data_IF_674635802435
#
_entry.id   IF_674635802435
#
_cell.length_a   1.000
_cell.length_b   1.000
_cell.length_c   1.000
_cell.angle_alpha   90.00
_cell.angle_beta   90.00
_cell.angle_gamma   90.00
#
_symmetry.space_group_name_H-M   'P 1'
#
loop_
_entity.id
_entity.type
_entity.pdbx_description
1 polymer ?
#
# COMPACT_ATOMS: atom_id res chain seq x y z
N UNK A 1 -29.20 7.30 -23.16
CA UNK A 1 -27.25 6.80 -23.29
C UNK A 1 -27.19 5.60 -22.31
N UNK A 2 -26.56 4.41 -22.86
CA UNK A 2 -25.72 3.42 -21.64
C UNK A 2 -25.50 3.45 -21.02
N UNK A 3 -25.23 3.17 -19.98
CA UNK A 3 -24.17 3.72 -18.53
C UNK A 3 -23.05 2.69 -19.25
N UNK A 4 -22.30 3.65 -18.65
CA UNK A 4 -20.88 3.03 -19.01
C UNK A 4 -20.14 2.39 -17.84
N UNK A 5 -20.63 2.48 -16.66
CA UNK A 5 -19.79 2.40 -15.20
C UNK A 5 -20.74 1.88 -14.44
N UNK A 6 -21.09 0.36 -14.26
CA UNK A 6 -22.25 -0.18 -14.26
C UNK A 6 -22.58 -0.39 -12.50
N UNK A 7 -21.27 -1.16 -11.68
CA UNK A 7 -21.10 -1.69 -10.66
C UNK A 7 -21.73 -0.11 -9.90
N UNK A 8 -21.01 1.42 -9.69
CA UNK A 8 -20.96 1.83 -9.43
C UNK A 8 -22.41 2.83 -9.68
N UNK A 9 -22.83 2.72 -10.33
CA UNK A 9 -24.40 3.21 -10.91
C UNK A 9 -25.71 2.44 -10.62
N UNK A 10 -25.46 1.04 -10.03
CA UNK A 10 -26.19 -0.28 -9.53
C UNK A 10 -26.20 0.72 -8.16
N UNK A 11 -25.06 0.70 -7.47
CA UNK A 11 -24.74 1.64 -5.82
C UNK A 11 -25.36 3.08 -6.05
N UNK A 12 -25.55 3.69 -7.09
CA UNK A 12 -25.84 5.50 -6.91
C UNK A 12 -27.39 5.38 -7.13
N UNK A 13 -28.03 4.07 -7.42
CA UNK A 13 -29.46 4.00 -7.77
C UNK A 13 -30.34 3.53 -6.17
N UNK A 14 -29.65 2.20 -5.75
CA UNK A 14 -29.99 1.68 -4.85
C UNK A 14 -28.83 0.77 -4.33
N UNK A 15 -28.51 0.85 -2.84
CA UNK A 15 -27.98 -0.17 -2.67
C UNK A 15 -28.15 -1.31 -2.27
N UNK A 16 -27.96 -2.53 -2.69
CA UNK A 16 -28.44 -4.32 -2.87
C UNK A 16 -28.36 -4.52 -1.27
N UNK A 17 -29.21 -5.46 -1.09
CA UNK A 17 -29.11 -6.31 0.61
C UNK A 17 -27.33 -6.10 0.54
N UNK A 18 -26.40 -5.80 1.50
CA UNK A 18 -25.58 -5.92 2.15
C UNK A 18 -25.36 -7.64 2.57
N UNK A 19 -24.57 -8.49 2.06
CA UNK A 19 -24.26 -9.64 2.69
C UNK A 19 -23.79 -10.13 3.98
N UNK A 20 -24.30 -10.51 4.72
CA UNK A 20 -23.27 -10.68 6.38
C UNK A 20 -22.35 -10.88 6.01
N UNK A 21 -21.22 -11.43 5.59
CA UNK A 21 -20.37 -11.49 5.45
C UNK A 21 -19.48 -10.34 5.47
N UNK A 22 -19.80 -9.46 4.32
CA UNK A 22 -19.55 -7.78 4.43
C UNK A 22 -19.87 -7.48 5.16
N UNK A 23 -20.69 -7.09 5.98
CA UNK A 23 -20.91 -6.70 7.38
C UNK A 23 -19.79 -7.02 8.10
N UNK A 24 -19.04 -7.92 8.46
CA UNK A 24 -18.31 -8.22 9.23
C UNK A 24 -17.07 -7.94 9.05
N UNK A 25 -16.83 -8.07 7.78
CA UNK A 25 -15.71 -7.59 7.16
C UNK A 25 -15.55 -5.68 7.38
N UNK A 26 -16.68 -5.25 7.21
CA UNK A 26 -16.56 -3.91 6.97
C UNK A 26 -16.35 -3.36 8.87
N UNK A 27 -17.02 -4.25 9.38
CA UNK A 27 -16.52 -3.95 11.00
C UNK A 27 -15.28 -4.17 11.28
N UNK A 28 -14.65 -5.26 11.26
CA UNK A 28 -13.72 -5.40 11.23
C UNK A 28 -12.58 -4.56 10.74
N UNK A 29 -12.70 -4.11 10.31
CA UNK A 29 -11.27 -2.65 9.01
C UNK A 29 -12.14 -1.76 9.52
N UNK A 30 -13.21 -1.25 9.95
CA UNK A 30 -13.34 0.10 10.76
C UNK A 30 -12.32 0.15 12.13
N UNK A 31 -12.45 -1.29 12.94
CA UNK A 31 -12.03 -1.28 14.15
C UNK A 31 -10.39 -0.96 13.90
N UNK A 32 -9.84 -1.87 12.97
CA UNK A 32 -8.20 -1.69 12.23
C UNK A 32 -7.93 -0.69 12.28
N UNK A 33 -9.29 0.30 11.59
CA UNK A 33 -8.57 1.69 11.46
C UNK A 33 -8.71 2.48 12.18
N UNK A 34 -9.03 2.55 13.18
CA UNK A 34 -9.21 3.45 15.09
C UNK A 34 -7.87 3.27 14.99
N UNK A 35 -7.45 1.62 15.15
CA UNK A 35 -6.31 1.14 16.08
C UNK A 35 -5.20 1.66 15.44
N UNK A 36 -5.07 2.02 13.86
CA UNK A 36 -3.62 2.22 13.17
C UNK A 36 -2.72 3.02 14.27
N UNK A 37 -3.52 4.66 15.03
CA UNK A 37 -2.22 5.08 15.13
C UNK A 37 -1.91 4.83 16.86
N UNK A 38 -1.97 3.93 17.28
CA UNK A 38 -1.56 2.99 18.45
C UNK A 38 -0.52 2.65 18.08
N UNK A 39 -0.53 1.36 16.60
CA UNK A 39 0.83 1.00 16.27
C UNK A 39 1.67 2.02 15.72
N UNK A 40 1.29 3.05 14.90
CA UNK A 40 2.52 4.12 14.29
C UNK A 40 3.03 5.05 15.19
N UNK A 41 2.62 5.18 16.26
CA UNK A 41 2.97 5.98 17.59
C UNK A 41 4.40 5.12 18.31
N UNK A 42 4.03 3.74 18.23
CA UNK A 42 5.17 2.89 19.18
C UNK A 42 6.38 2.45 18.72
N UNK A 43 6.69 2.41 17.65
CA UNK A 43 7.72 1.65 16.82
C UNK A 43 8.48 2.65 16.03
N UNK A 44 8.69 3.94 15.77
CA UNK A 44 9.58 4.50 14.36
C UNK A 44 10.46 3.94 14.03
N UNK A 45 11.58 3.11 14.25
CA UNK A 45 12.07 3.03 13.10
C UNK A 45 12.07 1.40 12.63
N UNK A 46 11.37 0.80 13.54
CA UNK A 46 10.20 -0.32 12.92
C UNK A 46 9.48 -0.15 11.22
N UNK A 47 9.04 0.70 11.87
CA UNK A 47 7.98 1.68 10.74
C UNK A 47 8.59 1.86 9.74
N UNK A 48 9.55 2.28 9.84
CA UNK A 48 10.74 2.87 8.50
C UNK A 48 11.24 1.80 8.04
N UNK A 49 11.45 0.67 8.36
CA UNK A 49 11.93 -0.72 8.04
C UNK A 49 10.99 -1.13 7.34
N UNK A 50 9.67 -1.93 7.88
CA UNK A 50 8.39 -2.30 7.24
C UNK A 50 7.78 -1.09 5.73
N UNK A 51 8.19 0.02 6.15
CA UNK A 51 8.22 0.92 4.80
C UNK A 51 8.73 0.67 3.33
N UNK A 52 10.29 0.75 3.64
CA UNK A 52 11.56 0.40 2.95
C UNK A 52 10.89 -1.55 2.48
N UNK A 53 10.66 -2.16 3.23
CA UNK A 53 10.40 -3.48 2.65
C UNK A 53 8.85 -3.72 1.75
N UNK A 54 7.73 -2.59 2.41
CA UNK A 54 6.65 -3.18 1.64
C UNK A 54 6.50 -2.24 0.44
N UNK A 55 7.40 -1.10 0.19
CA UNK A 55 7.58 -0.11 -1.16
C UNK A 55 8.58 -1.36 -2.30
N UNK A 56 9.36 -2.30 -1.61
CA UNK A 56 9.94 -3.04 -2.74
C UNK A 56 8.83 -4.84 -2.99
N UNK A 57 8.23 -4.88 -1.69
CA UNK A 57 7.47 -6.16 -2.38
C UNK A 57 6.35 -5.80 -3.26
N UNK A 58 5.78 -3.74 -2.78
CA UNK A 58 4.94 -3.99 -3.49
C UNK A 58 5.16 -3.59 -5.29
N UNK A 59 6.38 -3.09 -5.57
CA UNK A 59 6.88 -2.62 -6.93
C UNK A 59 6.60 -4.08 -7.95
N UNK A 60 7.75 -5.31 -6.41
CA UNK A 60 7.92 -6.51 -7.52
C UNK A 60 6.78 -7.00 -7.84
N UNK A 61 5.68 -7.40 -6.60
CA UNK A 61 4.53 -8.11 -6.60
C UNK A 61 3.65 -7.95 -7.77
N UNK A 62 3.51 -6.46 -7.97
CA UNK A 62 2.51 -5.50 -9.09
C UNK A 62 3.15 -6.15 -10.23
N UNK A 63 4.14 -5.80 -10.37
CA UNK A 63 4.83 -6.43 -11.95
C UNK A 63 4.59 -8.19 -12.52
N UNK A 64 4.88 -8.88 -11.05
CA UNK A 64 4.81 -10.43 -11.08
C UNK A 64 3.33 -10.75 -11.33
N UNK A 65 2.39 -10.22 -10.90
CA UNK A 65 1.34 -10.81 -11.05
C UNK A 65 1.29 -10.59 -12.59
N UNK A 66 1.00 -9.69 -13.39
CA UNK A 66 1.44 -9.34 -15.12
C UNK A 66 2.31 -10.11 -15.74
N UNK A 67 3.42 -11.16 -15.22
CA UNK A 67 4.03 -11.80 -15.72
C UNK A 67 5.29 -11.10 -15.90
N UNK A 68 5.78 -9.97 -15.48
CA UNK A 68 7.23 -8.82 -15.42
C UNK A 68 7.28 -9.63 -14.24
N UNK A 69 8.81 -9.88 -14.51
CA UNK A 69 9.74 -10.84 -13.72
C UNK A 69 11.39 -9.72 -13.82
N UNK A 70 11.96 -10.03 -12.68
CA UNK A 70 13.40 -9.27 -12.52
C UNK A 70 14.38 -10.36 -11.86
N UNK A 71 15.38 -10.23 -12.40
CA UNK A 71 16.33 -11.34 -11.67
C UNK A 71 16.13 -10.94 -10.28
N UNK A 72 15.96 -11.89 -8.58
CA UNK A 72 16.10 -11.63 -7.48
C UNK A 72 17.11 -11.24 -6.71
N UNK A 73 17.93 -11.41 -7.27
CA UNK A 73 19.04 -10.92 -6.63
C UNK A 73 19.51 -8.86 -6.89
N UNK A 74 18.86 -8.80 -8.38
CA UNK A 74 18.38 -7.34 -8.73
C UNK A 74 17.47 -6.52 -7.69
N UNK A 75 16.23 -7.36 -7.64
CA UNK A 75 15.19 -6.44 -7.40
C UNK A 75 15.03 -5.31 -6.47
N UNK A 76 15.74 -5.65 -5.15
CA UNK A 76 16.39 -4.57 -3.86
C UNK A 76 17.27 -3.48 -4.78
N UNK A 77 17.82 -3.80 -5.73
CA UNK A 77 19.05 -2.62 -6.35
C UNK A 77 18.12 -2.18 -7.47
N UNK A 78 17.33 -2.48 -8.19
CA UNK A 78 16.63 -2.34 -9.14
C UNK A 78 15.27 -1.13 -8.53
N UNK A 79 14.73 -1.55 -7.39
CA UNK A 79 13.58 -1.10 -6.73
C UNK A 79 13.94 0.48 -5.95
N UNK A 80 14.99 0.67 -5.24
CA UNK A 80 16.28 0.97 -4.71
C UNK A 80 16.90 2.20 -5.13
N UNK A 81 16.92 2.42 -6.58
CA UNK A 81 17.48 3.25 -7.85
C UNK A 81 19.43 3.46 -7.33
N UNK A 82 19.73 1.70 -7.13
CA UNK A 82 21.12 1.66 -6.62
C UNK A 82 22.00 0.79 -7.76
N UNK A 83 21.40 0.43 -8.89
CA UNK A 83 21.48 -0.12 -10.12
C UNK A 83 21.49 0.94 -10.89
N UNK A 84 21.91 0.52 -12.43
CA UNK A 84 21.23 0.80 -13.60
C UNK A 84 20.88 -0.13 -14.23
N UNK A 85 19.62 0.31 -14.69
CA UNK A 85 18.59 -0.67 -15.47
C UNK A 85 18.90 -1.12 -16.63
N UNK A 86 18.84 -2.69 -16.63
CA UNK A 86 19.43 -3.18 -17.76
C UNK A 86 18.38 -3.65 -18.84
N UNK A 87 16.83 -3.73 -18.64
CA UNK A 87 15.98 -4.17 -19.77
C UNK A 87 14.41 -3.70 -19.21
N UNK A 88 13.67 -3.91 -20.39
CA UNK A 88 12.02 -3.02 -20.04
C UNK A 88 12.13 -3.43 -18.67
N UNK A 89 11.94 -4.98 -18.37
CA UNK A 89 11.41 -5.38 -17.08
C UNK A 89 11.84 -4.29 -15.99
N UNK A 90 12.84 -4.44 -15.77
CA UNK A 90 13.87 -3.57 -14.89
C UNK A 90 13.14 -1.97 -14.41
N UNK A 91 12.80 -1.13 -15.95
CA UNK A 91 12.16 -0.35 -16.03
C UNK A 91 10.99 -0.26 -15.62
N UNK A 92 9.96 -1.21 -16.18
CA UNK A 92 8.59 -1.56 -15.36
C UNK A 92 8.41 -1.11 -14.00
N UNK A 93 9.06 -2.42 -13.22
CA UNK A 93 9.58 -2.34 -11.62
C UNK A 93 9.77 -1.05 -11.13
N UNK A 94 10.78 -0.36 -11.75
CA UNK A 94 11.28 1.07 -11.51
C UNK A 94 9.72 2.39 -11.68
N UNK A 95 9.08 2.30 -12.65
CA UNK A 95 7.98 2.56 -12.83
C UNK A 95 6.84 2.62 -11.89
N UNK A 96 6.50 1.30 -11.43
CA UNK A 96 5.89 0.76 -10.51
C UNK A 96 5.83 1.46 -9.12
N UNK A 97 7.26 1.32 -8.85
CA UNK A 97 7.95 2.21 -7.92
C UNK A 97 8.10 3.32 -7.35
N UNK A 98 8.13 3.97 -8.75
CA UNK A 98 8.45 5.54 -8.60
C UNK A 98 7.09 6.16 -8.51
N UNK A 99 5.69 5.76 -8.98
CA UNK A 99 4.43 5.98 -9.17
C UNK A 99 3.45 5.60 -7.52
N UNK A 100 4.45 4.14 -6.90
CA UNK A 100 3.96 4.36 -5.47
C UNK A 100 4.64 4.64 -4.12
N UNK A 101 5.94 5.39 -4.72
CA UNK A 101 6.29 6.38 -3.87
C UNK A 101 6.27 7.88 -4.10
N UNK A 102 5.25 8.10 -5.70
CA UNK A 102 4.33 9.49 -5.06
C UNK A 102 3.11 9.78 -4.91
N UNK A 103 2.28 8.36 -5.03
CA UNK A 103 1.13 8.15 -3.99
C UNK A 103 1.46 7.97 -2.22
N UNK A 104 2.66 7.11 -1.91
CA UNK A 104 3.02 7.49 -0.73
C UNK A 104 3.10 8.70 0.20
N UNK A 105 4.10 9.66 -0.91
CA UNK A 105 4.57 11.12 -0.44
C UNK A 105 3.55 12.01 -0.26
N UNK A 106 2.48 11.77 -1.22
CA UNK A 106 1.69 13.11 -2.25
C UNK A 106 0.07 12.95 -2.09
N UNK A 107 -0.20 11.72 -1.80
CA UNK A 107 -1.80 11.03 -1.99
C UNK A 107 -2.72 12.22 -1.61
N UNK A 108 -2.68 13.64 -0.33
CA UNK A 108 -3.42 14.27 -0.15
C UNK A 108 -3.79 15.39 -1.02
N UNK A 109 -2.84 15.28 -2.06
CA UNK A 109 -2.76 16.35 -3.20
C UNK A 109 -3.19 15.72 -4.58
N UNK A 110 -3.23 14.19 -4.22
CA UNK A 110 -3.76 13.66 -6.04
C UNK A 110 -4.68 13.50 -6.00
N UNK A 111 -5.69 14.28 -6.96
CA UNK A 111 -6.94 13.56 -6.91
C UNK A 111 -7.28 13.29 -8.18
N UNK A 112 -8.26 11.88 -7.90
CA UNK A 112 -8.33 10.53 -8.92
C UNK A 112 -9.15 11.44 -10.21
N UNK A 113 -8.42 11.39 -10.85
CA UNK A 113 -9.12 12.29 -12.56
C UNK A 113 -8.47 11.54 -13.23
N UNK A 114 -9.15 11.29 -14.74
CA UNK A 114 -8.55 10.67 -16.01
C UNK A 114 -6.67 11.29 -16.03
N UNK A 115 -6.95 12.70 -15.92
CA UNK A 115 -5.55 12.85 -15.72
C UNK A 115 -4.31 11.99 -15.10
N UNK A 116 -4.54 11.69 -13.54
CA UNK A 116 -4.12 11.41 -12.82
C UNK A 116 -3.91 9.73 -12.97
N UNK A 117 -5.07 9.04 -13.68
CA UNK A 117 -5.08 7.48 -14.05
C UNK A 117 -4.35 7.39 -15.39
N UNK A 118 -4.43 8.70 -16.25
CA UNK A 118 -3.08 8.56 -17.26
C UNK A 118 -1.57 8.79 -16.75
N UNK A 119 -1.57 9.39 -16.27
CA UNK A 119 0.01 9.61 -15.25
C UNK A 119 0.69 8.19 -14.84
N UNK A 120 -0.30 7.90 -14.03
CA UNK A 120 -0.08 6.45 -13.73
C UNK A 120 0.28 5.08 -14.26
N UNK A 121 -0.30 5.47 -15.25
CA UNK A 121 -0.28 4.46 -16.63
C UNK A 121 1.37 4.87 -17.50
N UNK A 122 1.43 6.22 -17.46
CA UNK A 122 2.62 6.53 -18.27
C UNK A 122 3.97 6.38 -16.99
N UNK A 123 3.86 6.42 -15.55
CA UNK A 123 4.64 6.10 -14.67
C UNK A 123 4.92 4.79 -14.58
N UNK A 124 3.98 3.73 -14.74
CA UNK A 124 3.99 2.45 -14.93
C UNK A 124 4.51 1.26 -16.30
N UNK A 125 4.67 2.33 -17.46
CA UNK A 125 4.93 1.81 -19.03
C UNK A 125 5.98 3.26 -19.03
N UNK A 126 7.03 2.95 -18.36
CA UNK A 126 8.27 4.06 -19.20
C UNK A 126 8.52 3.80 -20.43
N UNK A 127 9.26 4.95 -21.28
CA UNK A 127 9.55 4.62 -22.58
C UNK A 127 8.56 3.55 -23.59
N UNK A 128 7.53 3.35 -23.22
CA UNK A 128 6.55 3.25 -24.42
C UNK A 128 5.44 4.07 -24.91
N UNK A 129 5.63 3.70 -26.27
CA UNK A 129 4.71 4.83 -27.26
C UNK A 129 3.09 4.79 -26.89
N UNK A 130 2.66 3.95 -26.25
CA UNK A 130 1.37 3.98 -25.35
C UNK A 130 1.41 4.58 -24.30
N UNK A 131 2.45 4.65 -23.82
CA UNK A 131 2.87 5.36 -22.11
C UNK A 131 1.49 6.35 -22.14
N UNK A 132 0.66 6.13 -20.69
CA UNK A 132 -0.05 7.48 -20.78
C UNK A 132 -1.29 7.68 -21.67
N UNK A 133 -2.11 7.18 -23.06
CA UNK A 133 -2.75 7.00 -23.62
C UNK A 133 -3.96 5.69 -23.33
N UNK A 134 -4.89 6.37 -23.63
CA UNK A 134 -6.26 4.81 -23.50
C UNK A 134 -5.90 4.32 -24.89
N UNK A 135 -6.48 3.10 -24.76
CA UNK A 135 -6.85 2.45 -25.87
C UNK A 135 -7.30 2.46 -27.13
N UNK A 136 -6.70 2.56 -28.30
CA UNK A 136 -7.15 3.04 -29.50
C UNK A 136 -8.12 2.30 -30.28
N UNK A 137 -7.73 0.96 -30.03
CA UNK A 137 -8.76 -0.29 -30.43
C UNK A 137 -9.41 -1.52 -29.05
N UNK A 138 -10.49 -1.82 -29.48
CA UNK A 138 -10.90 -2.83 -28.81
C UNK A 138 -10.61 -4.28 -28.69
N UNK A 139 -9.98 -4.54 -27.67
CA UNK A 139 -9.77 -5.60 -27.14
C UNK A 139 -10.31 -6.40 -26.15
N UNK A 140 -9.54 -7.66 -26.42
CA UNK A 140 -10.44 -9.29 -25.27
C UNK A 140 -9.32 -9.36 -24.72
N UNK A 141 -10.13 -9.58 -23.26
CA UNK A 141 -9.43 -10.66 -22.28
C UNK A 141 -9.36 -11.60 -22.11
N UNK A 142 -7.98 -12.75 -22.88
CA UNK A 142 -7.99 -13.98 -22.76
C UNK A 142 -7.57 -14.93 -22.14
N UNK A 143 -7.66 -16.06 -21.75
CA UNK A 143 -7.26 -17.02 -20.89
C UNK A 143 -6.65 -18.00 -22.27
N UNK A 144 -5.18 -18.36 -21.87
CA UNK A 144 -4.62 -19.35 -22.55
C UNK A 144 -4.20 -20.80 -21.56
N UNK A 145 -5.01 -21.52 -22.22
CA UNK A 145 -4.68 -22.99 -21.53
C UNK A 145 -3.70 -23.76 -22.07
N UNK A 146 -3.20 -24.54 -20.62
CA UNK A 146 -2.35 -25.38 -21.31
C UNK A 146 -2.00 -26.29 -22.55
N UNK A 147 -3.27 -26.57 -22.73
CA UNK A 147 -3.73 -27.13 -23.68
C UNK A 147 -3.63 -26.58 -25.37
N UNK A 148 -3.26 -25.43 -25.00
CA UNK A 148 -3.41 -24.52 -26.16
C UNK A 148 -4.78 -23.76 -26.56
N UNK A 149 -5.81 -23.94 -25.94
CA UNK A 149 -6.94 -23.52 -26.24
C UNK A 149 -6.64 -21.75 -25.56
N UNK A 150 -7.56 -20.83 -26.58
CA UNK A 150 -7.90 -19.58 -25.96
C UNK A 150 -9.47 -19.20 -25.88
N UNK A 151 -9.74 -18.87 -24.28
CA UNK A 151 -11.12 -18.65 -24.23
C UNK A 151 -11.38 -17.23 -23.89
N UNK A 152 -12.18 -16.30 -24.43
CA UNK A 152 -12.37 -15.05 -24.07
C UNK A 152 -12.89 -14.78 -22.58
N UNK A 153 -12.57 -14.51 -21.71
CA UNK A 153 -12.90 -14.22 -20.43
C UNK A 153 -13.74 -12.74 -20.43
N UNK A 154 -13.23 -12.04 -20.77
CA UNK A 154 -13.98 -10.67 -20.86
C UNK A 154 -13.96 -10.02 -22.01
N UNK A 155 -14.56 -9.12 -22.14
CA UNK A 155 -14.70 -7.75 -23.31
C UNK A 155 -14.75 -6.76 -22.83
N UNK A 156 -13.73 -5.97 -22.90
CA UNK A 156 -13.68 -4.44 -22.05
C UNK A 156 -14.76 -3.45 -22.89
N UNK A 157 -15.12 -2.42 -22.26
CA UNK A 157 -15.97 -1.36 -22.93
C UNK A 157 -14.61 -0.67 -24.38
N UNK A 158 -15.40 -0.43 -25.40
CA UNK A 158 -15.12 0.04 -26.21
C UNK A 158 -13.52 1.26 -26.02
N UNK A 159 -12.91 0.87 -27.19
CA UNK A 159 -11.80 2.41 -27.48
C UNK A 159 -12.20 3.15 -27.27
N UNK A 160 -13.63 3.53 -27.78
CA UNK A 160 -14.29 4.77 -28.20
C UNK A 160 -14.94 5.42 -26.99
N UNK A 161 -15.45 4.44 -26.25
CA UNK A 161 -16.30 4.87 -24.85
C UNK A 161 -15.60 4.91 -23.75
N UNK A 162 -14.33 4.53 -23.24
CA UNK A 162 -13.31 4.39 -22.79
C UNK A 162 -13.22 5.71 -22.33
N UNK A 163 -12.96 6.90 -22.72
CA UNK A 163 -12.39 8.47 -22.15
C UNK A 163 -13.82 8.49 -21.24
N UNK A 164 -14.95 8.55 -21.54
CA UNK A 164 -16.39 9.24 -21.09
C UNK A 164 -16.46 8.07 -19.76
N UNK A 165 -15.68 6.80 -19.94
CA UNK A 165 -16.21 5.90 -18.85
C UNK A 165 -15.37 6.07 -17.60
N UNK A 166 -14.00 6.60 -18.34
CA UNK A 166 -13.29 6.84 -17.43
C UNK A 166 -13.52 8.13 -16.63
N UNK A 167 -14.15 9.47 -16.99
CA UNK A 167 -14.34 10.65 -16.55
C UNK A 167 -15.70 10.60 -15.78
N UNK A 168 -16.62 9.38 -16.08
CA UNK A 168 -17.82 8.84 -15.22
C UNK A 168 -17.10 8.13 -14.04
N UNK A 169 -16.77 6.89 -14.42
CA UNK A 169 -15.97 6.47 -13.20
C UNK A 169 -15.66 7.49 -11.87
N UNK A 170 -14.23 8.21 -12.32
CA UNK A 170 -14.27 9.23 -11.11
C UNK A 170 -15.32 10.26 -10.81
N UNK A 171 -15.65 10.89 -11.58
CA UNK A 171 -16.95 11.80 -11.25
C UNK A 171 -17.81 10.79 -9.83
N UNK A 172 -18.67 9.96 -10.37
CA UNK A 172 -19.58 9.23 -9.47
C UNK A 172 -18.89 8.17 -8.46
N UNK A 173 -17.82 7.77 -8.48
CA UNK A 173 -16.93 7.74 -7.19
C UNK A 173 -17.13 8.44 -6.14
N UNK A 174 -16.12 9.74 -6.69
CA UNK A 174 -16.41 10.95 -6.02
C UNK A 174 -17.32 11.59 -5.09
N UNK A 175 -18.57 11.61 -5.69
CA UNK A 175 -20.05 11.66 -5.93
C UNK A 175 -20.54 10.46 -4.55
N UNK A 176 -20.36 9.31 -5.02
CA UNK A 176 -20.84 8.18 -3.49
C UNK A 176 -19.98 8.23 -2.26
N UNK A 177 -18.68 9.19 -2.34
CA UNK A 177 -17.56 8.92 -1.12
C UNK A 177 -18.38 10.07 -0.61
N UNK A 178 -18.42 11.58 -1.39
CA UNK A 178 -18.92 12.43 -0.41
C UNK A 178 -20.08 12.30 0.01
N UNK A 179 -21.59 11.67 -0.57
CA UNK A 179 -22.84 11.82 -0.14
C UNK A 179 -23.18 10.85 0.94
N UNK A 180 -21.91 9.82 1.10
CA UNK A 180 -21.76 8.82 2.45
C UNK A 180 -22.86 8.11 2.83
N UNK A 181 -23.76 7.37 1.74
CA UNK A 181 -24.89 6.72 1.70
C UNK A 181 -24.47 5.19 1.70
N UNK A 182 -23.36 4.80 1.12
CA UNK A 182 -22.78 3.95 1.33
C UNK A 182 -21.62 3.69 1.97
N UNK A 183 -21.37 2.67 2.74
CA UNK A 183 -20.15 2.35 2.78
C UNK A 183 -18.89 2.55 2.55
N UNK A 184 -18.15 3.17 2.55
CA UNK A 184 -16.89 3.70 1.49
C UNK A 184 -15.63 2.36 1.03
N UNK A 185 -15.74 1.77 1.98
CA UNK A 185 -15.22 0.76 1.12
C UNK A 185 -15.68 -0.16 0.35
N UNK A 186 -17.05 -0.67 0.36
CA UNK A 186 -17.86 -0.77 -0.87
C UNK A 186 -18.00 -0.40 -2.18
N UNK A 187 -17.84 0.92 -2.00
CA UNK A 187 -17.61 2.56 -3.06
C UNK A 187 -15.67 1.57 -3.71
N UNK A 188 -15.06 2.13 -2.74
CA UNK A 188 -13.87 1.58 -2.71
C UNK A 188 -13.60 0.50 -3.97
N UNK A 189 -13.81 -0.97 -3.56
CA UNK A 189 -14.14 -1.75 -4.09
C UNK A 189 -14.57 -1.69 -5.74
N UNK A 190 -15.71 -1.47 -5.42
CA UNK A 190 -16.48 -0.94 -6.71
C UNK A 190 -16.01 -0.43 -8.07
N UNK A 191 -15.41 0.72 -7.25
CA UNK A 191 -14.94 1.52 -8.08
C UNK A 191 -13.84 0.60 -9.26
N UNK A 192 -13.35 0.08 -8.06
CA UNK A 192 -11.50 -1.18 -8.96
C UNK A 192 -12.21 -1.70 -9.92
N UNK A 193 -13.38 -2.86 -9.90
CA UNK A 193 -14.12 -3.60 -10.45
C UNK A 193 -14.41 -3.10 -11.67
N UNK A 194 -15.41 -1.47 -11.68
CA UNK A 194 -15.44 -0.59 -12.91
C UNK A 194 -14.67 -0.65 -13.67
N UNK A 195 -13.43 0.00 -13.15
CA UNK A 195 -12.15 0.32 -13.90
C UNK A 195 -11.48 -1.03 -14.35
N UNK A 196 -11.82 -2.28 -14.23
CA UNK A 196 -11.13 -3.52 -14.34
C UNK A 196 -12.36 -3.87 -15.93
N UNK A 197 -13.37 -3.43 -15.97
CA UNK A 197 -14.12 -3.83 -16.81
C UNK A 197 -14.09 -3.03 -17.92
N UNK A 198 -13.92 -1.79 -17.83
CA UNK A 198 -13.80 -0.83 -18.25
C UNK A 198 -12.03 -1.00 -19.33
N UNK A 199 -11.22 -1.45 -18.50
CA UNK A 199 -10.21 -1.88 -19.29
C UNK A 199 -9.00 -0.58 -19.97
N UNK A 200 -8.84 0.57 -19.19
CA UNK A 200 -9.07 1.50 -20.59
C UNK A 200 -7.54 2.09 -20.85
N UNK A 201 -6.63 0.68 -20.96
CA UNK A 201 -5.34 0.97 -22.01
C UNK A 201 -4.97 -0.70 -22.23
N UNK A 202 -4.02 -0.62 -23.60
CA UNK A 202 -3.99 -1.96 -24.13
C UNK A 202 -3.10 -3.01 -23.23
N UNK A 203 -2.40 -1.86 -21.97
CA UNK A 203 -1.57 -2.80 -21.56
C UNK A 203 -1.65 -2.35 -20.10
N UNK A 204 -1.32 -2.25 -18.98
CA UNK A 204 -0.85 -1.61 -17.80
C UNK A 204 -1.78 -1.48 -16.94
N UNK A 205 -3.53 -1.96 -17.29
CA UNK A 205 -4.50 -1.65 -16.85
C UNK A 205 -4.58 -2.85 -14.56
N UNK A 206 -4.04 -3.70 -14.54
CA UNK A 206 -4.02 -4.33 -13.24
C UNK A 206 -2.89 -3.51 -12.91
N UNK A 207 -1.59 -2.80 -13.11
CA UNK A 207 -1.04 -2.21 -11.97
C UNK A 207 -1.65 -0.88 -11.98
N UNK A 208 -2.17 -0.12 -12.90
CA UNK A 208 -2.81 1.32 -12.39
C UNK A 208 -4.04 0.28 -11.38
N UNK A 209 -4.91 -0.13 -11.72
CA UNK A 209 -5.71 -0.51 -10.78
C UNK A 209 -5.06 -0.42 -9.38
N UNK A 210 -3.94 -1.09 -9.31
CA UNK A 210 -3.43 -1.23 -7.69
C UNK A 210 -2.64 -0.32 -7.34
N UNK A 211 -2.37 0.88 -7.82
CA UNK A 211 -2.18 2.24 -7.68
C UNK A 211 -3.39 2.58 -6.79
N UNK A 212 -4.24 2.92 -7.79
CA UNK A 212 -5.49 3.77 -7.52
C UNK A 212 -6.28 3.06 -6.41
N UNK A 213 -6.58 1.30 -6.43
CA UNK A 213 -6.60 0.97 -4.75
C UNK A 213 -5.64 1.39 -3.80
N UNK A 214 -4.70 1.95 -3.67
CA UNK A 214 -3.53 2.21 -2.58
C UNK A 214 -4.00 3.92 -2.44
N UNK A 215 -3.66 4.47 -3.66
CA UNK A 215 -4.19 5.83 -3.44
C UNK A 215 -5.68 6.24 -2.68
N UNK A 216 -7.01 5.58 -2.95
CA UNK A 216 -8.55 5.70 -2.51
C UNK A 216 -8.35 5.29 -1.26
N UNK A 217 -7.24 4.29 -0.42
CA UNK A 217 -7.62 3.70 0.84
C UNK A 217 -6.96 4.83 1.61
N UNK A 218 -5.84 5.41 0.90
CA UNK A 218 -5.21 6.26 2.11
C UNK A 218 -6.10 7.68 2.16
N UNK A 219 -6.96 7.84 1.02
CA UNK A 219 -8.05 9.26 0.95
C UNK A 219 -9.32 8.34 1.91
N UNK A 220 -9.37 7.26 2.53
CA UNK A 220 -10.30 6.60 3.27
C UNK A 220 -9.51 6.68 4.72
N UNK A 221 -8.25 7.35 4.64
CA UNK A 221 -7.38 6.89 5.90
C UNK A 221 -7.27 5.59 6.23
N UNK A 222 -7.14 4.88 5.40
CA UNK A 222 -6.32 3.50 5.74
C UNK A 222 -5.28 3.36 5.32
N UNK A 223 -4.05 3.57 5.81
CA UNK A 223 -3.00 4.13 5.64
C UNK A 223 -1.76 2.54 6.06
N UNK A 224 -2.01 1.21 6.20
CA UNK A 224 -1.60 0.15 6.35
C UNK A 224 -0.77 -0.38 5.48
N UNK A 225 -1.05 -0.33 4.01
CA UNK A 225 -0.58 -0.46 2.86
C UNK A 225 0.50 0.24 2.64
N UNK A 226 0.87 1.39 3.52
CA UNK A 226 2.34 2.18 3.65
C UNK A 226 3.41 0.90 4.27
N UNK A 227 3.18 0.12 5.08
CA UNK A 227 3.87 -1.31 5.73
C UNK A 227 3.61 -2.20 5.91
N UNK A 228 2.55 -2.90 4.98
CA UNK A 228 2.11 -3.88 4.18
C UNK A 228 1.95 -3.88 2.99
N UNK A 229 2.53 -4.71 1.93
CA UNK A 229 2.10 -4.34 0.49
C UNK A 229 0.92 -5.09 0.54
N UNK A 230 -0.01 -4.63 -0.06
CA UNK A 230 -1.41 -5.05 -0.27
C UNK A 230 -1.22 -5.89 -2.07
N UNK A 231 -0.39 -5.36 -2.48
CA UNK A 231 0.28 -5.93 -4.44
C UNK A 231 0.32 -7.42 -4.00
N UNK A 232 1.68 -7.65 -3.04
CA UNK A 232 1.90 -8.61 -2.50
C UNK A 232 0.67 -10.10 -1.98
N UNK A 233 -0.27 -9.37 -1.00
CA UNK A 233 -0.83 -10.73 -0.67
C UNK A 233 -2.22 -10.96 -1.85
N UNK A 234 -2.25 -9.93 -2.69
CA UNK A 234 -2.66 -10.19 -4.47
C UNK A 234 -2.17 -11.17 -4.77
N UNK A 235 -1.15 -11.29 -5.09
CA UNK A 235 0.41 -12.19 -6.05
C UNK A 235 -0.01 -13.41 -4.93
N UNK A 236 -0.02 -13.82 -3.32
CA UNK A 236 -0.24 -14.85 -3.17
C UNK A 236 -1.60 -15.27 -3.15
N UNK A 237 -2.76 -14.77 -3.31
CA UNK A 237 -3.75 -14.97 -3.78
C UNK A 237 -4.47 -15.04 -5.10
N UNK A 238 -3.29 -15.24 -6.25
CA UNK A 238 -3.57 -14.65 -7.45
C UNK A 238 -4.79 -15.31 -8.37
N UNK A 239 -5.06 -16.60 -7.93
CA UNK A 239 -6.01 -17.17 -8.75
C UNK A 239 -7.27 -17.11 -7.96
N UNK A 240 -7.89 -16.84 -7.03
CA UNK A 240 -8.65 -16.54 -5.91
C UNK A 240 -9.05 -14.71 -6.56
N UNK A 241 -7.98 -13.84 -6.70
CA UNK A 241 -8.36 -12.37 -7.15
C UNK A 241 -8.99 -12.85 -8.56
N UNK A 242 -8.77 -13.40 -9.36
CA UNK A 242 -8.77 -13.68 -10.91
C UNK A 242 -10.70 -14.46 -11.14
N UNK A 243 -10.41 -15.59 -10.10
CA UNK A 243 -11.79 -15.61 -9.97
C UNK A 243 -12.85 -14.63 -9.75
N UNK A 244 -12.39 -14.32 -8.70
CA UNK A 244 -13.66 -13.17 -8.02
C UNK A 244 -14.07 -12.34 -9.20
N UNK A 245 -13.37 -11.54 -9.32
CA UNK A 245 -12.86 -11.06 -10.78
C UNK A 245 -13.67 -11.44 -12.38
N UNK A 246 -13.49 -12.53 -12.55
CA UNK A 246 -14.20 -13.17 -13.50
C UNK A 246 -15.83 -13.42 -13.47
N UNK A 247 -16.11 -13.63 -11.86
CA UNK A 247 -17.20 -13.88 -11.07
C UNK A 247 -17.99 -12.78 -11.10
N UNK A 248 -17.79 -11.64 -10.70
CA UNK A 248 -18.13 -10.15 -10.99
C UNK A 248 -18.48 -9.49 -12.20
N UNK A 249 -17.27 -10.05 -13.11
CA UNK A 249 -17.21 -9.21 -14.13
C UNK A 249 -18.52 -10.27 -15.45
N UNK A 250 -19.05 -11.36 -14.82
CA UNK A 250 -20.49 -11.55 -15.99
C UNK A 250 -21.63 -10.80 -15.60
N UNK A 251 -21.74 -10.50 -16.82
CA UNK A 251 -23.57 -9.74 -16.95
C UNK A 251 -23.07 -8.19 -16.41
N UNK A 252 -21.41 -7.70 -16.66
CA UNK A 252 -21.33 -6.57 -16.04
C UNK A 252 -21.77 -5.35 -17.19
N UNK A 253 -21.78 -5.84 -18.72
CA UNK A 253 -22.27 -4.72 -19.83
C UNK A 253 -24.07 -5.06 -19.42
N UNK A 254 -24.68 -5.79 -18.92
CA UNK A 254 -26.01 -5.34 -18.73
C UNK A 254 -26.47 -4.84 -17.35
N UNK A 255 -25.82 -4.75 -16.59
CA UNK A 255 -25.58 -3.84 -14.95
C UNK A 255 -26.44 -4.89 -14.37
N UNK A 256 -26.30 -6.52 -14.35
CA UNK A 256 -26.72 -7.48 -13.82
C UNK A 256 -25.78 -8.52 -13.56
N UNK A 257 -24.57 -7.91 -13.37
CA UNK A 257 -23.50 -9.16 -12.49
C UNK A 257 -23.61 -8.81 -10.75
N UNK A 258 -23.61 -9.75 -10.58
CA UNK A 258 -22.80 -10.40 -8.67
C UNK A 258 -21.74 -9.56 -8.57
N UNK A 259 -21.54 -8.28 -7.46
CA UNK A 259 -19.93 -7.94 -7.94
C UNK A 259 -19.68 -7.86 -6.15
N UNK A 260 -20.45 -8.81 -5.48
CA UNK A 260 -19.87 -9.41 -4.13
C UNK A 260 -19.02 -9.65 -3.61
N UNK A 261 -18.62 -10.89 -4.26
CA UNK A 261 -17.43 -11.66 -4.66
C UNK A 261 -16.22 -10.89 -5.00
N UNK A 262 -15.80 -10.14 -6.03
CA UNK A 262 -14.95 -9.31 -5.78
C UNK A 262 -14.72 -7.88 -4.78
N UNK A 263 -15.83 -7.57 -4.24
CA UNK A 263 -15.84 -6.83 -3.43
C UNK A 263 -15.17 -7.30 -2.01
N UNK A 264 -16.31 -8.99 -1.34
CA UNK A 264 -15.25 -9.31 -0.61
C UNK A 264 -14.39 -9.69 -0.55
N UNK A 265 -13.51 -9.89 -1.83
CA UNK A 265 -12.12 -10.56 -1.87
C UNK A 265 -10.97 -9.70 -1.33
N UNK A 266 -11.39 -8.05 -2.30
CA UNK A 266 -10.62 -6.46 -1.63
C UNK A 266 -11.27 -6.60 -0.35
N UNK A 267 -11.92 -6.80 0.55
CA UNK A 267 -12.23 -6.41 1.81
C UNK A 267 -11.87 -7.12 2.72
N UNK A 268 -11.75 -8.67 2.33
CA UNK A 268 -11.08 -9.86 3.22
C UNK A 268 -9.19 -9.35 2.52
N UNK A 269 -8.78 -8.82 1.37
CA UNK A 269 -7.26 -8.81 1.27
C UNK A 269 -6.85 -8.01 2.51
N UNK A 270 -7.59 -6.59 2.68
CA UNK A 270 -7.77 -5.77 3.33
C UNK A 270 -7.59 -5.84 4.69
N UNK A 271 -8.55 -6.88 5.27
CA UNK A 271 -8.49 -6.98 6.55
C UNK A 271 -7.16 -7.53 6.67
N UNK A 272 -6.00 -9.07 6.01
CA UNK A 272 -5.30 -9.80 6.35
C UNK A 272 -4.19 -8.61 6.42
N UNK A 273 -3.93 -7.72 5.55
CA UNK A 273 -3.27 -6.91 5.87
C UNK A 273 -3.00 -6.33 7.46
N UNK A 274 -4.03 -5.74 7.55
CA UNK A 274 -3.92 -5.00 8.52
C UNK A 274 -3.80 -5.95 10.08
N UNK A 275 -4.30 -7.39 9.72
CA UNK A 275 -3.71 -8.76 10.66
C UNK A 275 -2.38 -8.45 10.57
N UNK A 276 -2.08 -8.88 9.01
CA UNK A 276 0.14 -8.61 8.83
C UNK A 276 0.32 -7.57 10.15
N UNK A 277 0.00 -6.25 9.70
CA UNK A 277 0.39 -4.82 9.84
C UNK A 277 0.58 -5.32 11.34
N UNK A 278 -0.36 -5.58 12.33
CA UNK A 278 -0.56 -5.43 13.73
C UNK A 278 0.12 -6.85 14.37
N UNK A 279 0.36 -7.81 13.72
CA UNK A 279 1.01 -8.59 14.12
C UNK A 279 2.48 -8.25 13.86
N UNK A 280 3.20 -7.68 12.70
CA UNK A 280 3.89 -7.17 12.85
C UNK A 280 4.79 -5.98 13.32
N UNK A 281 3.81 -5.37 13.81
CA UNK A 281 4.17 -4.16 14.77
C UNK A 281 4.08 -4.84 16.28
N UNK A 282 3.42 -5.87 16.67
CA UNK A 282 2.99 -6.53 18.04
C UNK A 282 4.22 -7.44 18.80
N UNK A 283 4.86 -7.84 17.33
CA UNK A 283 6.01 -8.78 17.83
C UNK A 283 6.91 -8.01 18.28
N UNK A 284 6.67 -8.28 19.62
CA UNK A 284 8.51 -7.77 20.12
C UNK A 284 9.92 -8.37 19.50
N UNK A 285 10.11 -8.22 19.10
CA UNK A 285 11.20 -8.65 17.99
C UNK A 285 11.98 -8.57 18.94
N UNK A 286 12.56 -9.60 19.48
CA UNK A 286 14.45 -9.60 20.33
C UNK A 286 15.31 -9.26 19.25
N UNK A 287 15.17 -8.72 18.32
CA UNK A 287 16.20 -8.65 17.56
C UNK A 287 17.59 -8.02 18.77
N UNK A 288 18.41 -8.45 18.51
CA UNK A 288 19.57 -8.59 19.21
C UNK A 288 19.95 -7.02 18.85
N UNK A 289 20.27 -6.35 19.52
CA UNK A 289 20.53 -4.99 19.53
C UNK A 289 19.27 -3.92 19.41
N UNK A 290 17.95 -4.09 19.04
CA UNK A 290 16.99 -3.31 18.84
C UNK A 290 16.61 -2.69 20.21
N UNK A 291 16.59 -3.36 21.45
CA UNK A 291 16.55 -2.15 22.71
C UNK A 291 17.73 -1.13 22.48
N UNK A 292 18.61 -1.76 22.29
CA UNK A 292 20.09 -0.88 22.62
C UNK A 292 19.57 0.53 21.81
N UNK A 293 19.51 0.01 20.49
CA UNK A 293 19.83 1.44 19.53
C UNK A 293 18.33 2.57 19.86
N UNK A 294 17.36 1.48 20.34
CA UNK A 294 16.36 2.67 21.14
C UNK A 294 16.50 3.48 22.25
N UNK A 295 17.60 2.98 23.21
CA UNK A 295 18.07 3.70 23.97
C UNK A 295 19.12 4.30 23.60
N UNK A 296 19.95 4.32 22.91
CA UNK A 296 21.10 4.99 22.00
C UNK A 296 20.66 6.18 21.51
N UNK A 297 19.04 6.02 20.96
CA UNK A 297 18.09 7.02 20.08
C UNK A 297 17.95 7.93 21.00
N UNK A 298 17.58 7.50 21.95
CA UNK A 298 16.52 8.28 23.11
C UNK A 298 17.42 8.85 23.92
N UNK A 299 18.76 8.49 24.33
CA UNK A 299 20.15 9.51 24.98
C UNK A 299 20.51 10.46 23.77
N UNK A 300 20.33 10.11 22.35
CA UNK A 300 20.96 11.01 21.38
C UNK A 300 20.01 12.17 21.53
N UNK A 301 18.67 11.76 21.53
CA UNK A 301 17.25 12.91 21.36
C UNK A 301 17.43 13.73 22.66
N UNK A 302 18.33 13.44 23.94
CA UNK A 302 18.24 14.29 25.00
C UNK A 302 19.52 15.89 24.75
N UNK A 303 19.08 16.75 24.71
CA UNK A 303 19.90 18.11 24.19
C UNK A 303 20.39 18.74 25.80
N UNK A 304 19.80 18.27 27.30
CA UNK A 304 20.27 18.20 28.17
C UNK A 304 19.88 17.41 29.26
N UNK A 305 20.85 17.54 30.42
CA UNK A 305 20.75 16.38 31.71
C UNK A 305 19.37 16.06 31.72
N UNK A 306 19.93 14.78 32.19
CA UNK A 306 18.18 14.04 32.39
C UNK A 306 18.57 12.48 33.25
N UNK A 307 17.52 12.42 34.03
CA UNK A 307 17.34 10.99 34.83
C UNK A 307 17.30 10.11 33.95
N UNK A 308 17.50 8.60 34.83
CA UNK A 308 17.33 7.57 34.15
C UNK A 308 16.03 7.26 33.92
N UNK A 309 14.86 7.47 34.74
CA UNK A 309 13.86 7.45 35.05
C UNK A 309 12.82 8.24 33.46
N UNK A 310 13.60 9.57 33.34
CA UNK A 310 13.21 10.29 32.14
C UNK A 310 13.49 8.50 30.55
N UNK A 311 14.51 8.57 30.69
CA UNK A 311 14.81 7.94 29.35
C UNK A 311 14.23 6.46 29.69
N UNK A 312 13.58 5.74 31.14
CA UNK A 312 12.99 4.70 30.83
C UNK A 312 11.17 4.75 29.94
N UNK A 313 11.03 6.65 30.73
CA UNK A 313 9.58 6.77 29.73
C UNK A 313 9.57 7.05 28.53
N UNK A 314 10.62 7.35 27.77
CA UNK A 314 10.89 7.30 26.06
C UNK A 314 11.33 5.98 25.89
N UNK A 315 11.75 4.85 26.60
CA UNK A 315 12.14 3.65 25.82
C UNK A 315 10.86 2.83 26.63
N UNK A 316 9.52 2.48 26.12
CA UNK A 316 8.76 1.86 26.01
C UNK A 316 8.77 0.59 25.82
N UNK A 317 8.82 -0.71 27.06
CA UNK A 317 9.10 -2.01 26.85
C UNK A 317 10.51 -2.26 26.68
N UNK A 318 11.07 -1.09 27.32
CA UNK A 318 12.76 -1.65 27.70
C UNK A 318 13.24 -1.64 28.83
N UNK A 319 13.82 -2.69 29.71
CA UNK A 319 13.84 -2.89 31.15
C UNK A 319 14.68 -1.98 31.60
N UNK A 320 14.76 -1.37 33.01
CA UNK A 320 15.49 -0.47 33.71
C UNK A 320 16.93 -1.13 33.61
N UNK A 321 17.61 -2.02 33.22
CA UNK A 321 18.87 -2.99 33.38
C UNK A 321 19.16 -2.88 32.10
N UNK A 322 18.47 -2.81 30.81
CA UNK A 322 19.26 -2.59 29.76
C UNK A 322 19.71 -1.13 29.15
N UNK A 323 18.62 -0.03 29.98
CA UNK A 323 18.74 1.15 30.18
C UNK A 323 20.55 1.08 30.60
N UNK A 324 20.54 0.61 31.89
CA UNK A 324 21.72 1.03 32.71
C UNK A 324 23.10 0.33 31.88
N UNK A 325 23.20 -0.64 31.57
CA UNK A 325 23.99 -1.27 30.81
C UNK A 325 24.35 -0.41 29.60
N UNK A 326 23.48 0.06 28.81
CA UNK A 326 23.42 0.93 27.40
C UNK A 326 24.49 2.24 28.19
N UNK A 327 23.89 2.80 29.14
CA UNK A 327 24.57 4.04 29.51
C UNK A 327 25.81 4.02 30.28
N UNK A 328 26.09 2.32 30.74
CA UNK A 328 27.22 2.22 30.82
C UNK A 328 28.38 1.57 30.08
N UNK A 329 27.78 1.05 28.74
CA UNK A 329 28.93 0.90 28.14
C UNK A 329 29.16 2.48 27.21
N UNK A 330 28.32 3.60 26.80
CA UNK A 330 28.86 4.54 26.59
C UNK A 330 29.06 5.49 26.69
N UNK A 331 29.24 5.16 28.85
CA UNK A 331 30.12 6.00 29.41
C UNK A 331 31.56 5.82 29.23
N UNK A 332 31.78 3.89 28.78
CA UNK A 332 33.66 3.39 29.01
C UNK A 332 33.58 4.03 27.71
N UNK A 333 33.08 4.50 26.54
CA UNK A 333 33.49 5.09 24.96
C UNK A 333 33.35 6.93 25.49
N UNK A 334 33.22 7.24 26.04
CA UNK A 334 32.74 8.44 26.52
C UNK A 334 32.10 9.46 25.61
N UNK A 335 30.93 9.04 25.65
CA UNK A 335 29.50 9.69 24.57
C UNK A 335 28.77 10.17 25.49
N UNK A 336 28.44 9.67 27.17
CA UNK A 336 27.73 10.05 27.70
C UNK A 336 28.54 10.13 29.42
N UNK A 337 28.17 10.95 29.94
CA UNK A 337 29.17 11.40 31.56
C UNK A 337 27.64 11.25 32.36
N UNK A 338 28.42 10.75 34.17
CA UNK A 338 27.09 10.72 34.46
C UNK A 338 27.95 11.25 35.89
N UNK A 339 26.55 12.92 36.49
CA UNK A 339 27.47 13.16 37.61
C UNK A 339 26.09 12.65 39.06
N UNK A 340 26.56 12.69 40.27
CA UNK A 340 25.84 12.20 41.20
C UNK A 340 25.69 10.62 41.43
N UNK A 341 24.79 10.17 42.92
CA UNK A 341 25.04 8.45 42.32
C UNK A 341 23.47 8.48 43.12
N UNK A 342 23.05 6.79 42.54
CA UNK A 342 21.97 6.59 43.10
C UNK A 342 20.90 7.43 42.56
N UNK A 343 19.89 7.29 43.31
CA UNK A 343 18.35 8.05 42.01
C UNK A 343 18.57 9.67 42.16
N UNK A 344 19.78 9.96 42.71
CA UNK A 344 20.05 11.52 42.27
C UNK A 344 21.28 11.52 40.83
N UNK A 345 21.27 10.34 40.16
CA UNK A 345 22.19 10.73 39.56
C UNK A 345 21.57 11.21 37.96
N UNK A 346 22.56 12.35 37.37
CA UNK A 346 22.21 12.68 36.20
C UNK A 346 23.13 12.71 35.16
N UNK A 347 22.70 12.24 33.68
CA UNK A 347 23.26 12.05 32.73
C UNK A 347 23.67 12.75 31.79
N UNK A 348 24.21 12.98 31.09
CA UNK A 348 24.82 14.15 29.90
C UNK A 348 25.00 13.33 28.91
N UNK A 349 24.86 13.81 27.82
CA UNK A 349 25.58 13.37 26.25
C UNK A 349 26.38 14.54 26.23
N UNK A 350 27.68 14.08 25.78
CA UNK A 350 29.16 14.60 25.45
C UNK A 350 28.96 14.71 23.87
N UNK A 351 29.14 16.30 23.70
CA UNK A 351 29.13 16.65 22.43
C UNK A 351 30.70 15.68 21.48
N UNK A 352 30.55 15.76 20.47
CA UNK A 352 31.83 15.30 19.91
C UNK A 352 33.01 16.35 19.90
N UNK A 353 33.81 16.05 20.06
CA UNK A 353 35.05 16.96 20.13
C UNK A 353 35.08 17.49 18.46
N UNK A 354 35.05 18.71 18.64
CA UNK A 354 36.23 18.90 17.17
C UNK A 354 37.34 18.15 16.60
N UNK A 355 37.73 17.72 15.68
CA UNK A 355 39.10 16.77 15.49
C UNK A 355 39.89 18.17 15.43
N UNK A 356 40.67 18.33 16.31
CA UNK A 356 41.59 19.66 16.34
C UNK A 356 43.23 18.65 15.45
N UNK A 357 43.29 19.52 14.36
CA UNK A 357 44.26 19.00 13.63
C UNK A 357 44.41 18.30 12.42
#
# INVERSE_FOLDING_TARGET
>A
MTSQVKTLEILSRELPPIPTATVWLLNDLAEYRGKQELYTRQAPQRLKKLREHALIESAVASNRIEGVTVDRKREVAVVMGKAPLQDRNEQEVRGYQTALSWVHAEHESIVETPATILKFHAMTRPGTWDGGQFKEADGEIIEKHPDGRVTVRFRPLSARETPDAVARLCDLSARLLREQTIPPLIVWAAQNLDFLCIHPFRDGNGRVSRLLLLLSLYHLGFEGGRYISLERLIEQSKERYYETLQQSSQGWHEGRHDFWPYVNYLLYTLKELYAEFERRVGERGAARGEKTESVREAISACAVPFHIGELQRRCPGVSLDMIRKVLKDLRKIGEVACTGRGKHAMWRVMGNKPDNG
#
